data_IF_439570498255
#
_entry.id   IF_439570498255
#
_cell.length_a   1.000
_cell.length_b   1.000
_cell.length_c   1.000
_cell.angle_alpha   90.00
_cell.angle_beta   90.00
_cell.angle_gamma   90.00
#
_symmetry.space_group_name_H-M   'P 1'
#
loop_
_entity.id
_entity.type
_entity.pdbx_description
1 polymer ?
#
# COMPACT_ATOMS: atom_id res chain seq x y z
N UNK A 1 17.89 -2.06 -3.19
CA UNK A 1 16.20 -2.02 -2.46
C UNK A 1 16.51 -0.18 -1.66
N UNK A 2 15.47 0.63 -2.17
CA UNK A 2 15.47 2.01 -2.08
C UNK A 2 15.18 1.62 -0.35
N UNK A 3 15.96 2.96 0.18
CA UNK A 3 15.36 3.28 1.74
C UNK A 3 14.10 3.89 2.16
N UNK A 4 13.81 3.20 2.95
CA UNK A 4 12.02 4.05 3.99
C UNK A 4 12.88 5.76 4.51
N UNK A 5 12.14 6.33 3.98
CA UNK A 5 12.01 8.00 4.24
C UNK A 5 10.91 8.29 5.26
N UNK A 6 9.64 7.64 4.99
CA UNK A 6 9.26 8.05 5.79
C UNK A 6 7.74 7.72 5.62
N UNK A 7 7.00 7.44 6.68
CA UNK A 7 5.54 6.81 6.36
C UNK A 7 4.53 8.27 5.75
N UNK A 8 3.49 7.73 5.07
CA UNK A 8 2.75 8.30 4.50
C UNK A 8 1.30 8.54 5.02
N UNK A 9 0.31 9.49 5.17
CA UNK A 9 -0.59 8.84 6.21
C UNK A 9 -0.69 8.21 7.40
N UNK A 10 -1.77 8.38 8.27
CA UNK A 10 -1.97 7.71 9.51
C UNK A 10 -1.20 6.35 9.78
N UNK A 11 -0.76 5.90 10.77
CA UNK A 11 -0.39 5.20 11.55
C UNK A 11 -1.31 3.72 11.56
N UNK A 12 -1.09 2.65 11.35
CA UNK A 12 -2.45 1.85 11.55
C UNK A 12 -2.78 1.60 13.28
N UNK A 13 -1.76 1.84 14.15
CA UNK A 13 -2.34 2.65 15.50
C UNK A 13 -3.09 3.50 15.47
N UNK A 14 -2.92 4.80 14.68
CA UNK A 14 -3.86 5.41 15.14
C UNK A 14 -5.28 5.65 14.11
N UNK A 15 -5.21 4.83 13.15
CA UNK A 15 -6.19 4.46 12.64
C UNK A 15 -7.40 2.86 13.55
N UNK A 16 -6.73 2.61 14.78
CA UNK A 16 -7.56 1.82 15.81
C UNK A 16 -6.90 0.22 15.56
N UNK A 17 -5.75 -0.09 15.02
CA UNK A 17 -4.88 -1.40 14.83
C UNK A 17 -4.42 -1.31 16.54
N UNK A 18 -5.25 -2.27 17.14
CA UNK A 18 -4.48 -2.01 18.44
C UNK A 18 -3.91 -3.74 19.25
N UNK A 19 -3.84 -5.02 18.28
CA UNK A 19 -3.58 -6.24 18.17
C UNK A 19 -2.89 -6.26 17.16
N UNK A 20 -1.55 -6.18 17.35
CA UNK A 20 -0.14 -7.24 16.76
C UNK A 20 -0.42 -6.69 14.80
N UNK A 21 -1.40 -6.28 14.30
CA UNK A 21 -1.57 -5.63 12.82
C UNK A 21 -1.19 -4.96 12.97
N UNK A 22 -0.01 -4.46 11.80
CA UNK A 22 1.06 -3.07 12.10
C UNK A 22 0.19 -2.76 11.05
N UNK A 23 -0.21 -3.87 9.59
CA UNK A 23 -0.63 -3.13 8.49
C UNK A 23 -2.43 -2.58 8.49
N UNK A 24 -2.92 -2.46 7.20
CA UNK A 24 -2.16 -2.09 6.28
C UNK A 24 -1.29 -0.84 6.08
N UNK A 25 -0.04 -0.19 5.47
CA UNK A 25 0.47 0.71 5.39
C UNK A 25 1.22 1.31 4.26
N UNK A 26 2.08 2.41 4.34
CA UNK A 26 2.40 2.96 3.23
C UNK A 26 3.87 4.07 3.38
N UNK A 27 4.76 4.05 3.10
CA UNK A 27 6.46 4.25 3.00
C UNK A 27 6.64 4.89 1.28
N UNK A 28 7.17 6.28 1.63
CA UNK A 28 7.93 6.80 0.75
C UNK A 28 9.03 6.29 1.09
N UNK A 29 10.11 6.09 -0.28
CA UNK A 29 11.02 5.63 -0.06
C UNK A 29 12.05 6.59 -1.51
N UNK A 30 13.37 6.32 -0.76
CA UNK A 30 14.79 7.36 -0.76
C UNK A 30 14.47 7.45 -2.94
N UNK A 31 13.99 7.00 -3.42
CA UNK A 31 13.51 7.40 -5.09
C UNK A 31 12.85 8.11 -5.65
N UNK A 32 11.88 8.23 -4.61
CA UNK A 32 10.60 8.69 -4.82
C UNK A 32 9.30 7.77 -5.20
N UNK A 33 9.74 6.28 -4.94
CA UNK A 33 8.92 4.85 -4.98
C UNK A 33 7.96 4.75 -3.76
N UNK A 34 6.99 4.29 -3.63
CA UNK A 34 6.46 3.97 -2.51
C UNK A 34 6.31 2.53 -2.35
N UNK A 35 6.30 2.19 -1.24
CA UNK A 35 6.32 0.59 -0.85
C UNK A 35 4.79 0.78 0.12
N UNK A 36 4.00 -0.62 -0.09
CA UNK A 36 3.13 -0.77 0.20
C UNK A 36 2.63 -2.21 0.89
N UNK A 37 2.40 -1.96 2.44
CA UNK A 37 1.91 -3.27 2.93
C UNK A 37 0.57 -3.72 3.36
N UNK A 38 -0.25 -4.47 2.74
CA UNK A 38 -1.34 -4.85 2.60
C UNK A 38 -1.43 -6.72 2.42
N UNK A 39 -3.15 -6.84 2.31
CA UNK A 39 -3.34 -8.24 2.20
C UNK A 39 -2.85 -8.95 0.65
N UNK A 40 -1.86 -9.30 1.09
CA UNK A 40 -1.35 -10.31 -0.42
C UNK A 40 -2.48 -11.04 -0.41
N UNK A 41 -3.83 -10.72 -2.28
CA UNK A 41 -5.04 -11.21 -2.27
C UNK A 41 -4.67 -12.00 -3.89
N UNK A 42 -2.99 -11.96 -4.58
CA UNK A 42 -2.62 -11.95 -5.64
C UNK A 42 -3.56 -13.57 -6.70
N UNK A 43 -3.46 -14.69 -5.73
CA UNK A 43 -3.95 -15.85 -6.25
C UNK A 43 -5.72 -15.25 -6.45
N UNK A 44 -6.43 -14.32 -5.76
CA UNK A 44 -7.82 -14.01 -6.07
C UNK A 44 -7.94 -13.03 -6.86
N UNK A 45 -7.11 -12.17 -7.13
CA UNK A 45 -7.77 -11.05 -8.02
C UNK A 45 -6.76 -11.35 -9.41
N UNK A 46 -5.64 -11.61 -9.59
CA UNK A 46 -5.05 -11.90 -10.77
C UNK A 46 -5.57 -12.53 -11.62
N UNK A 47 -6.84 -13.40 -12.07
CA UNK A 47 -7.73 -14.03 -13.25
C UNK A 47 -8.52 -13.41 -13.02
N UNK A 48 -8.99 -12.13 -12.43
CA UNK A 48 -9.96 -11.11 -12.08
C UNK A 48 -9.46 -9.40 -13.17
N UNK A 49 -7.98 -9.55 -13.08
CA UNK A 49 -7.54 -8.20 -13.72
C UNK A 49 -8.40 -7.64 -14.89
N UNK A 50 -8.78 -6.22 -14.85
CA UNK A 50 -9.42 -5.72 -16.11
C UNK A 50 -8.17 -6.50 -17.62
N UNK A 51 -9.05 -6.08 -18.35
CA UNK A 51 -8.30 -7.03 -19.79
C UNK A 51 -6.97 -6.00 -20.33
N UNK A 52 -6.82 -4.29 -19.93
CA UNK A 52 -5.69 -3.71 -19.33
C UNK A 52 -4.84 -4.03 -18.65
N UNK A 53 -4.81 -4.84 -17.66
CA UNK A 53 -3.90 -5.07 -16.62
C UNK A 53 -3.67 -6.24 -16.51
N UNK A 54 -2.21 -6.16 -16.48
CA UNK A 54 -1.25 -7.82 -15.79
C UNK A 54 -0.37 -7.48 -14.74
N UNK A 55 0.02 -8.35 -14.25
CA UNK A 55 0.72 -9.03 -13.26
C UNK A 55 2.01 -9.59 -14.03
N UNK A 56 3.43 -8.96 -13.68
CA UNK A 56 4.55 -9.70 -14.17
C UNK A 56 5.00 -10.82 -12.70
N UNK A 57 5.58 -11.84 -13.24
CA UNK A 57 5.55 -13.30 -12.29
C UNK A 57 6.67 -12.31 -10.79
N UNK A 58 6.99 -11.56 -10.69
CA UNK A 58 7.65 -10.64 -9.50
C UNK A 58 7.26 -9.78 -8.99
N UNK A 59 5.42 -9.36 -9.39
CA UNK A 59 4.87 -8.23 -8.89
C UNK A 59 3.50 -9.33 -7.69
N UNK A 60 3.05 -8.45 -6.63
CA UNK A 60 2.20 -9.26 -6.26
C UNK A 60 0.84 -8.43 -5.94
N UNK A 61 -0.66 -8.63 -6.40
CA UNK A 61 -2.02 -7.69 -5.58
C UNK A 61 -1.63 -7.93 -4.30
N UNK A 62 -1.51 -6.68 -3.92
CA UNK A 62 -2.02 -6.45 -2.05
C UNK A 62 -3.15 -5.29 -2.04
N UNK A 63 -3.84 -5.89 -1.38
CA UNK A 63 -5.20 -5.19 -0.56
C UNK A 63 -4.32 -3.84 0.47
N UNK A 64 -4.94 -2.59 0.61
CA UNK A 64 -5.07 -1.75 1.81
C UNK A 64 -6.68 -1.14 1.92
N UNK A 65 -6.78 -0.62 2.78
CA UNK A 65 -8.18 -0.46 3.05
C UNK A 65 -8.16 1.10 2.75
N UNK A 66 -9.52 1.38 2.29
CA UNK A 66 -9.86 3.01 1.76
C UNK A 66 -9.37 4.02 2.62
N UNK A 67 -9.74 3.61 3.75
CA UNK A 67 -9.26 4.60 4.79
C UNK A 67 -7.79 5.02 5.11
N UNK A 68 -6.95 3.82 5.27
CA UNK A 68 -5.67 4.23 4.79
C UNK A 68 -4.99 5.24 3.46
N UNK A 69 -5.37 4.59 2.48
CA UNK A 69 -5.30 5.45 1.06
C UNK A 69 -5.77 6.89 1.42
N UNK A 70 -7.18 7.13 1.90
CA UNK A 70 -7.21 8.40 2.02
C UNK A 70 -7.12 9.17 2.97
N UNK A 71 -6.01 8.44 3.96
CA UNK A 71 -5.44 9.18 4.67
C UNK A 71 -4.04 9.66 4.30
N UNK A 72 -3.42 8.66 3.29
CA UNK A 72 -1.97 9.19 2.21
C UNK A 72 -2.32 10.11 1.93
N UNK A 73 -3.72 10.59 1.00
CA UNK A 73 -3.96 11.66 -0.09
C UNK A 73 -3.39 13.14 0.51
N UNK A 74 -3.12 13.14 2.29
CA UNK A 74 -2.98 14.50 2.66
C UNK A 74 -1.59 14.72 2.43
N UNK A 75 -0.87 13.64 2.31
CA UNK A 75 0.93 13.70 2.29
C UNK A 75 1.56 13.56 0.74
N UNK A 76 0.29 13.37 -0.43
CA UNK A 76 0.87 13.33 -1.78
C UNK A 76 -0.25 14.26 -2.41
N UNK A 77 1.35 15.37 -3.01
CA UNK A 77 0.73 16.42 -3.68
C UNK A 77 -0.35 16.06 -5.25
N UNK A 78 -0.95 17.13 -5.33
CA UNK A 78 -2.31 17.18 -6.08
C UNK A 78 -1.94 17.46 -7.59
N UNK A 79 -0.48 17.30 -7.48
CA UNK A 79 0.13 17.81 -9.33
C UNK A 79 -0.27 17.87 -10.75
#
# INVERSE_FOLDING_TARGET
MSQIIRRIGASPRDRGSVSGANCPDIFELADGNFAVIGADVTNSLDPDLPADASRGGHERIVVITRETLLRAKADIPDL
#
